data_IF_149578297927
#
_entry.id   IF_149578297927
#
_cell.length_a   1.000
_cell.length_b   1.000
_cell.length_c   1.000
_cell.angle_alpha   90.00
_cell.angle_beta   90.00
_cell.angle_gamma   90.00
#
_symmetry.space_group_name_H-M   'P 1'
#
loop_
_entity.id
_entity.type
_entity.pdbx_description
1 polymer ?
#
# COMPACT_ATOMS: atom_id res chain seq x y z
N UNK A 1 7.22 5.75 -10.06
CA UNK A 1 6.43 6.50 -8.60
C UNK A 1 7.88 6.56 -7.61
N UNK A 2 8.04 6.08 -6.93
CA UNK A 2 8.83 5.34 -5.62
C UNK A 2 10.29 6.62 -6.08
N UNK A 3 10.86 5.30 -7.18
CA UNK A 3 12.10 6.24 -7.52
C UNK A 3 12.09 7.39 -7.84
N UNK A 4 10.89 8.23 -8.50
CA UNK A 4 10.93 9.21 -8.94
C UNK A 4 10.72 10.25 -7.85
N UNK A 5 10.03 10.53 -6.73
CA UNK A 5 9.38 11.11 -5.87
C UNK A 5 10.53 10.94 -4.66
N UNK A 6 11.36 10.29 -4.60
CA UNK A 6 12.46 10.15 -3.72
C UNK A 6 13.58 10.36 -3.60
N UNK A 7 13.69 10.71 -5.59
CA UNK A 7 15.36 10.47 -6.00
C UNK A 7 16.27 9.24 -5.45
N UNK A 8 15.84 8.18 -5.73
CA UNK A 8 16.57 6.92 -5.63
C UNK A 8 16.36 6.09 -6.84
N UNK A 9 17.92 5.31 -7.01
CA UNK A 9 17.63 4.51 -7.90
C UNK A 9 17.67 2.75 -7.30
N UNK A 10 17.12 2.00 -6.87
CA UNK A 10 16.45 1.16 -6.34
C UNK A 10 17.83 -0.04 -7.35
N UNK A 11 18.08 -0.09 -8.05
CA UNK A 11 19.41 -1.04 -8.36
C UNK A 11 20.67 -0.42 -7.92
N UNK A 12 20.95 0.95 -7.36
CA UNK A 12 21.79 1.20 -6.84
C UNK A 12 22.02 0.97 -5.54
N UNK A 13 22.87 -0.01 -4.87
CA UNK A 13 23.25 -0.53 -4.18
C UNK A 13 23.82 0.93 -2.44
N UNK A 14 24.05 1.51 -2.92
CA UNK A 14 24.14 2.87 -2.12
C UNK A 14 23.57 3.74 -1.63
N UNK A 15 21.60 3.69 -2.41
CA UNK A 15 21.03 4.65 -2.19
C UNK A 15 19.59 3.61 -2.31
N UNK A 16 19.49 2.33 -2.81
CA UNK A 16 18.46 1.25 -2.73
C UNK A 16 17.80 0.80 -1.08
N UNK A 17 18.43 1.42 -0.19
CA UNK A 17 17.69 1.05 0.97
C UNK A 17 16.88 1.96 1.53
N UNK A 18 16.88 3.57 0.96
CA UNK A 18 16.01 4.29 0.92
C UNK A 18 14.86 4.14 -0.31
N UNK A 19 14.69 2.73 -0.77
CA UNK A 19 13.16 2.18 -1.55
C UNK A 19 12.26 2.08 -0.70
N UNK A 20 11.28 2.67 -0.10
CA UNK A 20 10.77 2.73 0.98
C UNK A 20 8.92 2.84 0.16
N UNK A 21 8.22 1.42 0.40
CA UNK A 21 6.70 1.65 -0.28
C UNK A 21 6.13 2.85 0.67
N UNK A 22 6.19 2.10 1.83
CA UNK A 22 5.52 2.90 2.97
C UNK A 22 5.94 4.41 3.03
N UNK A 23 6.46 5.02 2.53
CA UNK A 23 7.14 6.03 3.41
C UNK A 23 6.00 7.24 2.87
N UNK A 24 5.43 8.21 3.80
CA UNK A 24 4.63 8.78 3.76
C UNK A 24 3.97 9.91 2.53
N UNK A 25 5.30 10.17 2.13
CA UNK A 25 4.83 10.95 0.92
C UNK A 25 4.87 10.07 -0.44
N UNK A 26 4.81 8.75 -0.40
CA UNK A 26 4.64 8.47 -1.58
C UNK A 26 2.95 7.55 -1.50
N UNK A 27 2.81 7.53 -0.12
CA UNK A 27 1.01 6.88 0.24
C UNK A 27 0.15 8.25 0.10
N UNK A 28 0.64 9.28 0.36
CA UNK A 28 0.10 10.81 -0.08
C UNK A 28 -0.01 10.92 -1.02
N UNK A 29 1.14 10.68 -1.92
CA UNK A 29 0.54 10.74 -3.37
C UNK A 29 -0.17 9.82 -4.17
N UNK A 30 -0.22 8.52 -3.79
CA UNK A 30 -0.99 7.18 -4.21
C UNK A 30 -2.96 7.85 -4.05
N UNK A 31 -2.66 8.38 -2.90
CA UNK A 31 -4.12 8.88 -2.41
C UNK A 31 -4.55 9.62 -3.45
N UNK A 32 -3.32 11.18 -3.67
CA UNK A 32 -4.04 12.20 -4.43
C UNK A 32 -4.24 11.83 -6.08
N UNK A 33 -3.65 10.77 -6.04
CA UNK A 33 -3.44 10.33 -8.06
C UNK A 33 -5.25 9.20 -7.79
N UNK A 34 -5.52 8.81 -6.74
CA UNK A 34 -6.67 7.65 -6.70
C UNK A 34 -8.00 8.96 -6.82
N UNK A 35 -7.69 9.74 -5.32
CA UNK A 35 -8.63 10.89 -5.58
C UNK A 35 -9.38 11.27 -6.95
N UNK A 36 -8.18 11.82 -7.72
CA UNK A 36 -8.58 12.65 -8.66
C UNK A 36 -8.74 11.86 -10.02
N UNK A 37 -8.41 10.59 -9.73
CA UNK A 37 -8.88 9.20 -10.72
C UNK A 37 -10.44 9.48 -10.35
N UNK A 38 -10.80 9.13 -9.46
CA UNK A 38 -12.42 8.73 -8.69
C UNK A 38 -12.97 10.53 -8.91
N UNK A 39 -12.32 11.23 -8.72
CA UNK A 39 -13.00 12.68 -9.13
C UNK A 39 -13.63 12.98 -11.21
N UNK A 40 -12.57 12.45 -11.49
CA UNK A 40 -12.75 12.47 -13.29
C UNK A 40 -13.36 11.35 -13.41
N UNK A 41 -13.78 10.25 -12.74
CA UNK A 41 -14.86 9.52 -13.50
C UNK A 41 -13.75 8.17 -13.68
N UNK A 42 -11.56 8.01 -13.30
CA UNK A 42 -11.67 6.84 -14.42
C UNK A 42 -11.11 5.90 -13.37
N UNK A 43 -10.91 4.96 -13.26
CA UNK A 43 -10.38 4.06 -12.24
C UNK A 43 -8.83 4.16 -13.14
N UNK A 44 -8.67 3.35 -10.97
CA UNK A 44 -7.05 3.87 -10.94
C UNK A 44 -6.47 2.24 -10.73
N UNK A 45 -5.33 2.07 -11.67
CA UNK A 45 -5.01 0.64 -11.09
C UNK A 45 -3.53 0.72 -10.75
N UNK A 46 -2.79 -0.25 -10.20
CA UNK A 46 -1.66 -0.41 -9.24
C UNK A 46 -1.32 -1.63 -10.34
N UNK A 47 0.36 -1.18 -10.94
CA UNK A 47 1.07 -2.60 -11.40
C UNK A 47 2.54 -2.19 -9.95
N UNK A 48 3.35 -3.26 -10.28
CA UNK A 48 4.40 -3.78 -9.97
C UNK A 48 4.83 -4.47 -8.26
N UNK A 49 5.47 -4.47 -7.64
CA UNK A 49 5.66 -5.23 -6.51
C UNK A 49 4.93 -4.71 -5.25
N UNK A 50 4.19 -3.60 -5.25
CA UNK A 50 3.50 -3.15 -3.89
C UNK A 50 2.20 -3.53 -4.49
N UNK A 51 1.97 -3.86 -5.52
CA UNK A 51 0.26 -4.03 -5.48
C UNK A 51 0.14 -6.06 -5.45
N UNK A 52 1.69 -6.70 -5.75
CA UNK A 52 1.59 -8.59 -5.65
C UNK A 52 1.87 -8.54 -3.90
N UNK A 53 2.09 -7.73 -3.04
CA UNK A 53 2.51 -8.02 -1.36
C UNK A 53 1.50 -8.11 -0.71
N UNK A 54 1.66 -8.83 -0.29
CA UNK A 54 0.04 -8.93 1.26
C UNK A 54 0.36 -8.37 1.93
N UNK A 55 1.13 -7.63 2.32
CA UNK A 55 1.98 -6.83 3.47
C UNK A 55 0.47 -5.24 3.21
N UNK A 56 0.65 -4.78 2.12
CA UNK A 56 0.46 -3.77 1.20
C UNK A 56 -1.20 -3.70 1.18
N UNK A 57 -1.54 -4.68 1.05
CA UNK A 57 -3.16 -5.05 0.65
C UNK A 57 -4.13 -4.27 1.13
N UNK A 58 -4.16 -4.57 2.52
CA UNK A 58 -4.87 -3.40 3.39
C UNK A 58 -4.88 -1.80 3.74
N UNK A 59 -3.44 -1.65 3.22
CA UNK A 59 -3.21 -0.09 2.50
C UNK A 59 -4.28 0.25 1.43
N UNK A 60 -3.53 -0.41 0.36
CA UNK A 60 -4.44 0.27 -0.69
C UNK A 60 -5.54 0.34 -1.27
N UNK A 61 -6.30 -0.90 -0.28
CA UNK A 61 -8.03 -1.12 -0.29
C UNK A 61 -8.24 0.11 0.58
N UNK A 62 -7.54 0.62 1.22
CA UNK A 62 -8.01 1.67 2.35
C UNK A 62 -7.51 3.20 1.93
N UNK A 63 -6.78 3.06 0.72
CA UNK A 63 -6.41 4.15 -0.16
C UNK A 63 -7.80 3.65 -1.37
N UNK A 64 -8.58 2.92 -1.74
CA UNK A 64 -9.40 2.88 -2.62
C UNK A 64 -9.08 2.50 -4.19
N UNK A 65 -8.24 1.85 -3.71
CA UNK A 65 -7.02 1.68 -5.19
C UNK A 65 -8.55 0.47 -6.09
N UNK A 66 -8.62 0.68 -7.31
CA UNK A 66 -9.56 -0.21 -7.72
C UNK A 66 -9.34 -1.26 -8.65
N UNK A 67 -7.96 -1.81 -8.75
CA UNK A 67 -7.64 -2.49 -9.42
C UNK A 67 -6.15 -2.94 -9.16
N UNK A 68 -5.53 -4.10 -9.36
CA UNK A 68 -4.30 -4.52 -8.97
C UNK A 68 -3.53 -5.72 -9.53
N UNK A 69 -2.60 -5.45 -10.34
CA UNK A 69 -1.83 -6.19 -12.07
C UNK A 69 -0.75 -6.83 -11.06
N UNK A 70 -0.93 -8.20 -10.71
CA UNK A 70 0.36 -8.94 -9.74
C UNK A 70 0.76 -10.61 -10.90
N UNK A 71 1.93 -10.38 -10.22
CA UNK A 71 1.74 -12.23 -11.07
C UNK A 71 0.61 -13.35 -10.47
N UNK A 72 0.67 -14.00 -10.83
CA UNK A 72 -0.63 -15.18 -10.83
C UNK A 72 -0.19 -15.85 -9.21
N UNK A 73 1.08 -16.08 -8.67
CA UNK A 73 1.09 -16.55 -7.31
C UNK A 73 0.81 -15.93 -6.34
N UNK A 74 0.61 -14.19 -6.38
CA UNK A 74 0.54 -13.64 -5.10
C UNK A 74 -1.21 -13.50 -5.19
N UNK A 75 -2.05 -13.53 -6.32
CA UNK A 75 -3.40 -13.41 -6.41
C UNK A 75 -3.80 -14.13 -5.45
N UNK A 76 -3.98 -15.26 -4.90
CA UNK A 76 -4.90 -16.01 -3.81
C UNK A 76 -4.11 -15.29 -2.53
N UNK A 77 -3.07 -15.07 -2.22
CA UNK A 77 -2.54 -14.27 -0.74
C UNK A 77 -3.55 -12.98 -0.55
N UNK A 78 -3.64 -12.27 -1.70
CA UNK A 78 -4.06 -11.13 -1.41
C UNK A 78 -5.08 -10.99 -1.16
N UNK A 79 -6.03 -11.89 -2.15
CA UNK A 79 -7.19 -12.03 -2.54
C UNK A 79 -8.09 -12.81 -1.16
N UNK A 80 -7.09 -13.17 -0.66
CA UNK A 80 -7.52 -13.58 0.97
C UNK A 80 -7.72 -12.66 1.67
N UNK A 81 -6.40 -12.16 1.90
CA UNK A 81 -6.70 -10.69 3.01
C UNK A 81 -7.75 -9.56 2.26
N UNK A 82 -8.19 -9.48 0.85
CA UNK A 82 -9.72 -8.63 0.40
C UNK A 82 -10.48 -8.72 1.37
N UNK A 83 -10.92 -10.28 1.10
CA UNK A 83 -11.73 -11.32 1.33
C UNK A 83 -11.88 -11.05 2.56
N UNK A 84 -11.47 -10.73 3.35
CA UNK A 84 -11.52 -11.34 4.99
C UNK A 84 -11.55 -9.56 5.55
N UNK A 85 -11.29 -8.01 4.71
CA UNK A 85 -11.31 -7.00 5.21
C UNK A 85 -12.61 -6.20 4.71
N UNK A 86 -13.22 -5.17 5.79
CA UNK A 86 -14.01 -4.27 5.36
C UNK A 86 -13.43 -3.07 4.71
N UNK A 87 -13.43 -2.51 3.29
CA UNK A 87 -13.06 -1.23 2.69
C UNK A 87 -13.60 -0.23 4.06
N UNK A 88 -14.06 -0.13 4.39
CA UNK A 88 -14.56 1.22 5.02
C UNK A 88 -13.91 1.14 6.37
N UNK A 89 -13.68 0.23 7.14
CA UNK A 89 -12.45 -0.28 7.94
C UNK A 89 -11.05 0.11 7.91
N UNK A 90 -10.56 -0.34 6.37
CA UNK A 90 -9.49 -0.31 5.63
C UNK A 90 -9.25 1.38 5.30
N UNK A 91 -10.22 2.05 5.20
CA UNK A 91 -9.96 3.59 4.74
C UNK A 91 -10.10 4.47 6.09
N UNK A 92 -10.99 4.26 7.27
CA UNK A 92 -10.43 4.97 8.33
C UNK A 92 -9.15 4.29 8.82
N UNK A 93 -9.18 3.56 9.11
CA UNK A 93 -7.55 2.61 9.28
C UNK A 93 -6.07 3.82 8.45
N UNK A 94 -6.25 3.71 6.85
CA UNK A 94 -5.72 4.54 6.37
C UNK A 94 -5.78 6.02 6.73
N UNK A 95 -6.59 6.95 6.87
CA UNK A 95 -6.77 8.17 7.69
C UNK A 95 -5.70 8.30 8.97
N UNK A 96 -5.80 7.40 9.91
CA UNK A 96 -4.99 7.47 11.35
C UNK A 96 -3.40 7.06 10.74
N UNK A 97 -3.08 5.96 9.48
CA UNK A 97 -1.99 5.42 9.08
C UNK A 97 -1.23 7.00 8.43
N UNK A 98 -2.21 7.63 7.91
CA UNK A 98 -1.23 8.70 6.74
C UNK A 98 -1.14 10.05 7.59
N UNK A 99 -1.42 9.84 9.00
CA UNK A 99 -1.10 10.96 10.43
C UNK A 99 0.56 10.64 10.71
N UNK A 100 0.99 9.51 10.14
CA UNK A 100 2.46 9.29 11.23
C UNK A 100 3.68 9.71 10.11
N UNK A 101 4.20 10.65 10.75
CA UNK A 101 5.41 11.25 9.56
C UNK A 101 6.73 10.37 8.90
N UNK A 102 6.64 8.64 9.71
CA UNK A 102 7.64 8.48 9.06
C UNK A 102 7.53 6.46 8.76
N UNK A 103 7.98 5.86 7.74
CA UNK A 103 8.21 5.24 7.20
C UNK A 103 8.08 3.90 7.97
N UNK A 104 9.40 3.78 9.22
CA UNK A 104 9.30 3.14 10.04
C UNK A 104 7.86 3.07 11.65
N UNK A 105 7.48 4.07 11.68
CA UNK A 105 5.97 4.49 12.36
C UNK A 105 4.80 3.60 11.50
N UNK A 106 4.91 4.13 10.24
CA UNK A 106 3.43 3.45 9.40
C UNK A 106 3.99 2.06 9.35
N UNK A 107 4.94 1.13 8.71
CA UNK A 107 5.44 0.13 9.10
C UNK A 107 4.85 -0.80 10.49
N UNK A 108 5.56 0.03 11.82
CA UNK A 108 4.88 -0.87 12.74
C UNK A 108 3.15 -0.59 12.94
N UNK A 109 2.90 0.84 12.68
CA UNK A 109 1.18 0.61 12.85
C UNK A 109 0.01 -0.51 11.81
N UNK A 110 0.67 -0.59 10.69
CA UNK A 110 0.60 -1.77 10.19
C UNK A 110 0.63 -2.84 10.48
N UNK A 111 1.78 -3.15 10.84
CA UNK A 111 1.83 -4.61 11.08
C UNK A 111 1.20 -4.94 12.21
N UNK A 112 0.98 -3.94 13.38
CA UNK A 112 0.18 -4.42 14.40
C UNK A 112 -1.45 -4.46 13.91
N UNK A 113 -1.62 -3.71 13.35
CA UNK A 113 -2.90 -3.74 13.02
C UNK A 113 -3.59 -5.19 12.19
N UNK A 114 -2.16 -5.93 10.92
CA UNK A 114 -2.47 -6.84 10.31
C UNK A 114 -2.08 -8.29 11.36
N UNK A 115 -1.67 -8.35 11.81
CA UNK A 115 -1.15 -9.44 13.06
C UNK A 115 -2.87 -9.63 13.73
N UNK A 116 -3.33 -8.37 14.11
CA UNK A 116 -4.75 -8.82 14.72
C UNK A 116 -5.71 -9.26 14.19
N UNK A 117 -5.65 -8.63 12.83
CA UNK A 117 -6.50 -8.98 12.06
C UNK A 117 -6.60 -10.34 10.97
N UNK A 118 -5.26 -10.72 11.17
CA UNK A 118 -4.86 -11.70 10.41
C UNK A 118 -3.95 -12.60 10.67
N UNK A 119 -3.99 -13.47 11.87
CA UNK A 119 -3.10 -13.87 13.06
C UNK A 119 -2.20 -14.88 12.32
N UNK A 120 -2.89 -15.67 11.28
CA UNK A 120 -2.39 -16.48 10.41
C UNK A 120 -1.95 -16.54 9.54
N UNK A 121 -1.97 -14.96 8.99
CA UNK A 121 -0.82 -14.80 7.72
C UNK A 121 0.81 -14.61 8.26
N UNK A 122 1.69 -14.79 7.53
CA UNK A 122 3.05 -14.01 7.71
C UNK A 122 3.28 -13.13 6.66
N UNK A 123 3.69 -11.80 7.23
CA UNK A 123 3.98 -10.55 6.65
C UNK A 123 5.13 -10.24 6.99
#
# INVERSE_FOLDING_TARGET
>A
LIQYALAIDRVNDHVSYLYEPLHPAILRLIRRIVDAGHDAGIPEAMCGEMAGEPLYSYVLLGLGMDEWSMNATSIPRVKRILRKSAAYEAREFVGELLAHATASEIAGFLMKKLEGLFPEERF
#
